data_IF_145933738893
#
_entry.id   IF_145933738893
#
_cell.length_a   1.000
_cell.length_b   1.000
_cell.length_c   1.000
_cell.angle_alpha   90.00
_cell.angle_beta   90.00
_cell.angle_gamma   90.00
#
_symmetry.space_group_name_H-M   'P 1'
#
loop_
_entity.id
_entity.type
_entity.pdbx_description
1 polymer ?
#
# COMPACT_ATOMS: atom_id res chain seq x y z
N UNK A 1 10.45 -11.02 5.13
CA UNK A 1 8.99 -12.11 6.24
C UNK A 1 8.33 -11.56 5.12
N UNK A 2 7.86 -13.02 4.49
CA UNK A 2 5.98 -11.76 4.05
C UNK A 2 4.96 -11.83 4.98
N UNK A 3 3.97 -10.96 5.62
CA UNK A 3 3.20 -11.30 6.16
C UNK A 3 2.34 -12.03 5.54
N UNK A 4 1.50 -13.11 6.77
CA UNK A 4 0.23 -13.84 6.27
C UNK A 4 -1.04 -13.33 6.02
N UNK A 5 -0.65 -11.99 6.82
CA UNK A 5 -1.83 -10.80 7.16
C UNK A 5 -1.59 -9.60 7.12
N UNK A 6 -2.52 -9.03 6.65
CA UNK A 6 -2.75 -7.81 6.95
C UNK A 6 -3.49 -6.94 7.13
N UNK A 7 -3.62 -5.74 8.22
CA UNK A 7 -4.64 -5.25 8.97
C UNK A 7 -5.01 -4.12 7.58
N UNK A 8 -6.38 -3.76 7.65
CA UNK A 8 -6.84 -2.32 6.91
C UNK A 8 -7.80 -2.06 8.14
N UNK A 9 -7.15 -0.92 7.79
CA UNK A 9 -7.69 0.48 9.39
C UNK A 9 -8.26 1.17 8.26
N UNK A 10 -9.01 2.28 9.58
CA UNK A 10 -10.63 3.30 9.03
C UNK A 10 -9.56 4.78 9.00
N UNK A 11 -8.57 4.60 9.58
CA UNK A 11 -7.41 5.87 9.45
C UNK A 11 -5.79 5.44 8.92
N UNK A 12 -5.03 6.44 8.53
CA UNK A 12 -3.63 6.36 8.28
C UNK A 12 -2.85 5.98 9.61
N UNK A 13 -3.08 5.58 10.26
CA UNK A 13 -1.97 5.38 12.12
C UNK A 13 -2.21 4.08 12.01
N UNK A 14 -0.95 3.38 12.70
CA UNK A 14 -0.84 1.81 13.46
C UNK A 14 -2.17 1.71 14.77
N UNK A 15 -2.50 2.84 15.39
CA UNK A 15 -3.23 2.75 16.44
C UNK A 15 -4.81 3.11 16.22
N UNK A 16 -5.38 2.67 14.84
CA UNK A 16 -6.75 3.27 14.42
C UNK A 16 -7.24 1.73 14.38
N UNK A 17 -8.08 2.05 14.37
CA UNK A 17 -9.37 0.63 14.13
C UNK A 17 -9.34 -0.28 13.44
N UNK A 18 -9.29 -1.62 13.43
CA UNK A 18 -9.51 -2.08 12.51
C UNK A 18 -9.93 -2.91 11.86
N UNK A 19 -10.63 -2.25 10.17
CA UNK A 19 -11.93 -2.39 9.50
C UNK A 19 -12.07 -3.77 8.96
N UNK A 20 -11.04 -4.34 8.05
CA UNK A 20 -10.93 -5.74 8.08
C UNK A 20 -9.60 -6.27 7.81
N UNK A 21 -9.23 -7.43 7.63
CA UNK A 21 -7.86 -8.05 7.71
C UNK A 21 -7.85 -8.36 6.01
N UNK A 22 -6.38 -8.53 5.44
CA UNK A 22 -6.42 -9.37 4.36
C UNK A 22 -5.59 -10.41 4.52
N UNK A 23 -5.44 -11.22 3.62
CA UNK A 23 -4.69 -12.27 3.43
C UNK A 23 -3.57 -12.17 2.25
N UNK A 24 -2.51 -12.86 2.40
CA UNK A 24 -1.85 -12.76 1.58
C UNK A 24 -2.19 -13.37 -0.15
N UNK A 25 -1.78 -12.56 -0.93
CA UNK A 25 -2.60 -12.65 -2.11
C UNK A 25 -3.88 -11.91 -2.84
N UNK A 26 -4.63 -11.73 -1.45
CA UNK A 26 -5.61 -10.72 -1.56
C UNK A 26 -5.54 -9.55 -2.51
N UNK A 27 -6.19 -9.15 -3.89
CA UNK A 27 -5.88 -7.82 -4.65
C UNK A 27 -7.07 -7.00 -4.45
N UNK A 28 -6.37 -5.55 -4.24
CA UNK A 28 -7.08 -4.68 -3.54
C UNK A 28 -7.21 -3.65 -4.77
N UNK A 29 -8.30 -2.39 -4.59
CA UNK A 29 -8.18 -1.24 -5.82
C UNK A 29 -7.56 -0.02 -4.65
N UNK A 30 -6.27 0.07 -5.49
CA UNK A 30 -5.83 1.67 -5.13
C UNK A 30 -6.89 2.86 -5.21
N UNK A 31 -7.11 3.61 -4.24
CA UNK A 31 -7.97 4.21 -3.77
C UNK A 31 -6.73 6.14 -3.75
N UNK A 32 -7.07 6.79 -4.88
CA UNK A 32 -6.36 8.28 -4.85
C UNK A 32 -5.65 8.66 -3.86
N UNK A 33 -3.93 8.58 -3.64
CA UNK A 33 -3.32 8.77 -2.68
C UNK A 33 -3.53 10.14 -1.88
N UNK A 34 -3.88 11.34 -3.09
CA UNK A 34 -3.77 12.36 -2.83
C UNK A 34 -5.13 13.29 -2.38
N UNK A 35 -5.91 12.37 -1.34
CA UNK A 35 -7.39 13.05 -1.07
C UNK A 35 -6.65 13.18 0.40
N UNK A 36 -5.87 12.26 1.39
CA UNK A 36 -5.87 12.25 2.70
C UNK A 36 -4.69 12.24 3.29
N UNK A 37 -3.84 13.39 3.05
CA UNK A 37 -2.50 13.54 4.27
C UNK A 37 -1.56 12.06 3.79
N UNK A 38 -1.80 10.81 3.21
CA UNK A 38 -1.76 9.75 2.86
C UNK A 38 -0.18 9.63 2.80
N UNK A 39 0.56 10.82 2.10
CA UNK A 39 1.65 11.30 1.77
C UNK A 39 2.82 11.00 2.54
N UNK A 40 2.34 11.68 3.80
CA UNK A 40 3.88 11.64 4.77
C UNK A 40 4.18 10.14 5.50
N UNK A 41 5.24 10.12 4.65
CA UNK A 41 6.07 8.72 4.87
C UNK A 41 6.47 8.38 6.58
N UNK A 42 6.14 7.39 7.19
CA UNK A 42 7.23 6.80 8.36
C UNK A 42 7.38 4.97 8.07
N UNK A 43 7.86 5.24 9.35
CA UNK A 43 8.93 3.76 9.63
C UNK A 43 7.87 2.98 10.66
N UNK A 44 7.33 2.20 10.06
CA UNK A 44 6.62 0.91 10.90
C UNK A 44 7.59 -0.35 10.96
N UNK A 45 8.26 -0.97 11.66
CA UNK A 45 8.80 -2.24 11.91
C UNK A 45 9.62 -2.17 11.01
N UNK A 46 10.71 -1.31 10.71
CA UNK A 46 11.73 -0.75 9.66
C UNK A 46 11.83 -0.91 8.76
N UNK A 47 10.21 -0.67 8.45
CA UNK A 47 9.99 -0.60 7.25
C UNK A 47 9.27 1.06 6.70
N UNK A 48 9.53 1.89 5.96
CA UNK A 48 9.56 3.09 5.39
C UNK A 48 8.48 2.72 4.42
N UNK A 49 7.33 3.68 4.77
CA UNK A 49 6.24 3.51 2.95
C UNK A 49 5.37 5.14 3.59
N UNK A 50 4.02 4.47 3.12
CA UNK A 50 3.20 5.44 3.13
C UNK A 50 1.79 4.47 3.64
N UNK A 51 0.73 5.01 4.26
CA UNK A 51 -0.16 4.44 4.06
C UNK A 51 -1.01 4.83 2.94
N UNK A 52 -1.63 3.95 2.43
CA UNK A 52 -2.69 3.90 1.09
C UNK A 52 -3.96 3.57 1.29
N UNK A 53 -4.22 4.63 0.44
CA UNK A 53 -6.13 4.21 0.86
C UNK A 53 -6.34 3.07 -0.30
N UNK A 54 -7.03 2.01 0.33
CA UNK A 54 -7.28 1.24 -0.85
C UNK A 54 -9.18 0.95 -0.51
N UNK A 55 -9.31 -0.11 -1.34
CA UNK A 55 -10.66 -0.38 -1.49
C UNK A 55 -10.70 -2.37 -1.54
N UNK A 56 -10.96 -3.22 -0.40
CA UNK A 56 -11.46 -4.54 -0.79
C UNK A 56 -13.14 -5.03 -0.21
N UNK A 57 -13.49 -5.14 -1.20
CA UNK A 57 -15.02 -5.76 -1.42
C UNK A 57 -15.76 -4.41 -1.39
N UNK A 58 -16.33 -4.63 -0.03
CA UNK A 58 -17.02 -3.53 0.67
C UNK A 58 -16.95 -2.77 1.70
N UNK A 59 -15.14 -2.60 1.83
CA UNK A 59 -14.39 -2.44 2.91
C UNK A 59 -13.76 -0.95 2.18
N UNK A 60 -13.62 0.50 2.89
CA UNK A 60 -12.86 1.32 2.42
C UNK A 60 -11.82 1.79 3.53
N UNK A 61 -10.44 1.55 3.43
CA UNK A 61 -9.32 1.68 4.61
C UNK A 61 -8.21 2.19 3.93
N UNK A 62 -7.22 2.15 4.77
CA UNK A 62 -5.81 2.28 4.47
C UNK A 62 -5.05 1.11 5.10
N UNK A 63 -4.04 0.87 4.65
CA UNK A 63 -2.85 -0.14 5.02
C UNK A 63 -1.92 0.48 4.70
N UNK A 64 -0.91 -0.09 5.25
CA UNK A 64 0.67 0.52 4.91
C UNK A 64 1.65 -0.49 3.65
N UNK A 65 2.08 0.79 2.78
CA UNK A 65 2.31 0.56 1.42
C UNK A 65 3.76 -0.51 1.33
N UNK A 66 4.47 -0.97 1.90
CA UNK A 66 5.75 -1.82 2.05
C UNK A 66 4.90 -3.07 1.91
N UNK A 67 3.90 -3.35 2.63
CA UNK A 67 3.38 -5.13 2.65
C UNK A 67 1.93 -4.64 1.04
N UNK A 68 2.61 -4.06 0.28
CA UNK A 68 1.57 -3.81 -1.26
C UNK A 68 2.75 -4.32 -1.92
N UNK A 69 2.47 -5.56 -2.55
CA UNK A 69 3.28 -6.39 -3.85
C UNK A 69 2.39 -5.81 -5.39
N UNK A 70 3.39 -4.76 -6.02
CA UNK A 70 2.40 -5.07 -7.24
C UNK A 70 2.79 -6.42 -8.04
N UNK A 71 1.64 -7.15 -8.36
CA UNK A 71 1.58 -8.30 -8.97
C UNK A 71 1.82 -7.78 -10.66
N UNK A 72 1.85 -6.54 -10.44
CA UNK A 72 2.13 -5.69 -12.38
C UNK A 72 2.62 -4.35 -12.11
N UNK A 73 4.39 -4.26 -12.22
CA UNK A 73 4.35 -2.87 -13.00
C UNK A 73 3.93 -3.12 -14.02
N UNK A 74 2.84 -2.50 -14.32
CA UNK A 74 1.85 -1.27 -15.12
C UNK A 74 2.67 -0.66 -15.66
N UNK A 75 3.40 -0.83 -16.87
CA UNK A 75 4.46 0.42 -17.33
C UNK A 75 2.72 1.16 -18.43
N UNK A 76 2.63 1.99 -18.43
CA UNK A 76 1.44 2.54 -18.42
C UNK A 76 1.81 2.55 -20.13
N UNK A 77 1.19 2.91 -21.45
CA UNK A 77 1.67 2.55 -22.46
C UNK A 77 2.09 3.85 -22.94
N UNK A 78 3.32 3.43 -23.43
CA UNK A 78 4.47 4.36 -23.73
C UNK A 78 5.69 4.87 -22.41
N UNK A 79 5.59 4.46 -21.44
CA UNK A 79 6.47 4.64 -20.52
C UNK A 79 8.20 3.75 -20.79
N UNK A 80 8.99 5.04 -21.25
CA UNK A 80 10.37 4.20 -21.31
C UNK A 80 11.08 4.58 -20.09
N UNK A 81 11.72 3.34 -20.00
CA UNK A 81 12.92 3.37 -18.28
C UNK A 81 14.50 3.18 -19.35
N UNK A 82 15.12 4.74 -19.00
CA UNK A 82 16.40 4.00 -18.84
C UNK A 82 16.78 4.05 -17.92
N UNK A 83 17.64 2.57 -18.00
CA UNK A 83 19.03 1.76 -17.05
C UNK A 83 19.83 2.67 -16.50
N UNK A 84 20.50 2.97 -15.33
CA UNK A 84 21.76 3.62 -14.86
C UNK A 84 22.31 2.95 -14.28
N UNK A 85 23.33 1.97 -14.47
CA UNK A 85 24.10 1.00 -13.51
C UNK A 85 24.55 1.95 -12.47
N UNK A 86 24.79 1.71 -11.40
CA UNK A 86 25.26 2.59 -10.12
C UNK A 86 27.15 2.13 -10.46
N UNK A 87 27.98 2.29 -10.79
CA UNK A 87 29.38 2.44 -10.71
C UNK A 87 29.56 2.51 -9.30
#
# INVERSE_FOLDING_TARGET
MIADRLNMRNAPKLDAEVVTTLNNGDVVQLLDPTADNSHNGESISGLYGFWTKVKYRQFIGYVFSPYLGSKYMLFYENGEIEYYPKV
#
